data_IF_484420857610
#
_entry.id   IF_484420857610
#
_cell.length_a   1.000
_cell.length_b   1.000
_cell.length_c   1.000
_cell.angle_alpha   90.00
_cell.angle_beta   90.00
_cell.angle_gamma   90.00
#
_symmetry.space_group_name_H-M   'P 1'
#
loop_
_entity.id
_entity.type
_entity.pdbx_description
1 polymer ?
#
# COMPACT_ATOMS: atom_id res chain seq x y z
N UNK A 1 3.88 5.39 55.83
CA UNK A 1 2.68 5.42 55.29
C UNK A 1 1.89 6.10 54.86
N UNK A 2 1.44 6.28 53.38
CA UNK A 2 1.15 5.13 52.38
C UNK A 2 1.31 5.71 51.33
N UNK A 3 2.07 6.84 50.68
CA UNK A 3 2.05 7.12 49.40
C UNK A 3 2.00 6.41 48.02
N UNK A 4 2.12 5.51 48.24
CA UNK A 4 2.26 4.34 46.92
C UNK A 4 1.02 3.83 46.93
N UNK A 5 -0.44 4.02 47.56
CA UNK A 5 -1.63 3.51 47.29
C UNK A 5 -2.28 4.62 46.49
N UNK A 6 -2.10 5.87 46.80
CA UNK A 6 -2.57 6.56 45.96
C UNK A 6 -2.45 6.91 44.41
N UNK A 7 -0.93 6.51 43.96
CA UNK A 7 -0.71 6.26 42.42
C UNK A 7 -1.14 5.68 42.07
N UNK A 8 -1.34 4.22 42.42
CA UNK A 8 -2.03 3.13 41.79
C UNK A 8 -3.23 3.23 41.67
N UNK A 9 -4.18 3.93 42.39
CA UNK A 9 -5.66 4.47 41.89
C UNK A 9 -5.54 5.37 40.78
N UNK A 10 -5.07 6.46 40.70
CA UNK A 10 -4.95 7.52 39.40
C UNK A 10 -4.32 6.50 38.59
N UNK A 11 -3.58 5.95 38.27
CA UNK A 11 -3.12 5.47 37.24
C UNK A 11 -4.40 4.43 36.70
N UNK A 12 -4.88 3.11 37.61
CA UNK A 12 -6.23 2.48 37.17
C UNK A 12 -7.51 3.67 36.75
N UNK A 13 -7.61 4.56 37.14
CA UNK A 13 -8.90 5.30 36.58
C UNK A 13 -8.58 5.85 35.52
N UNK A 14 -7.12 6.37 34.90
CA UNK A 14 -6.81 6.49 33.72
C UNK A 14 -6.78 5.64 32.69
N UNK A 15 -6.38 4.54 32.90
CA UNK A 15 -6.85 3.48 32.27
C UNK A 15 -7.95 2.58 31.75
N UNK A 16 -8.48 2.71 32.87
CA UNK A 16 -9.86 2.73 33.00
C UNK A 16 -11.03 3.84 32.30
N UNK A 17 -10.24 5.11 32.00
CA UNK A 17 -11.14 6.17 31.36
C UNK A 17 -10.65 5.51 29.89
N UNK A 18 -9.46 5.99 29.28
CA UNK A 18 -9.14 5.27 28.01
C UNK A 18 -9.81 4.55 27.96
N UNK A 19 -9.78 2.88 27.98
CA UNK A 19 -10.66 1.48 28.04
C UNK A 19 -12.10 2.02 27.79
N UNK A 20 -12.76 3.03 28.47
CA UNK A 20 -14.31 3.39 28.15
C UNK A 20 -14.27 4.50 26.98
N UNK A 21 -13.08 5.01 26.78
CA UNK A 21 -13.33 6.00 25.61
C UNK A 21 -13.16 5.20 23.82
N UNK A 22 -12.15 4.18 24.42
CA UNK A 22 -12.38 2.91 22.91
C UNK A 22 -12.68 1.79 23.36
N UNK A 23 -13.33 1.82 24.11
CA UNK A 23 -13.81 0.66 24.40
C UNK A 23 -15.16 0.03 23.96
N UNK A 24 -16.06 0.66 23.71
CA UNK A 24 -17.51 0.42 23.03
C UNK A 24 -17.46 -0.32 21.97
N UNK A 25 -17.54 -1.54 22.37
CA UNK A 25 -17.65 -2.99 21.39
C UNK A 25 -18.18 -2.73 20.48
N UNK A 26 -17.01 -2.64 19.45
CA UNK A 26 -17.33 -2.69 17.73
C UNK A 26 -17.46 -4.11 17.91
N UNK A 27 -18.56 -4.59 17.57
CA UNK A 27 -19.18 -5.86 17.03
C UNK A 27 -18.34 -6.10 15.92
N UNK A 28 -17.05 -7.10 15.96
CA UNK A 28 -16.66 -7.17 14.32
C UNK A 28 -16.98 -7.99 13.50
N UNK A 29 -17.57 -7.11 12.73
CA UNK A 29 -18.34 -7.53 11.64
C UNK A 29 -17.78 -7.60 10.48
N UNK A 30 -17.06 -8.91 10.94
CA UNK A 30 -15.67 -9.64 9.62
C UNK A 30 -16.53 -9.75 8.44
N UNK A 31 -17.67 -10.20 8.02
CA UNK A 31 -18.00 -10.27 6.60
C UNK A 31 -17.98 -9.19 5.83
N UNK A 32 -18.40 -7.97 6.64
CA UNK A 32 -18.73 -6.78 5.85
C UNK A 32 -17.34 -6.60 5.33
N UNK A 33 -16.39 -6.07 6.92
CA UNK A 33 -14.80 -6.22 6.62
C UNK A 33 -14.50 -6.75 5.41
N UNK A 34 -14.90 -8.24 5.01
CA UNK A 34 -14.33 -8.94 3.82
C UNK A 34 -14.74 -8.51 2.73
N UNK A 35 -16.21 -8.40 2.42
CA UNK A 35 -16.97 -7.66 1.41
C UNK A 35 -16.21 -6.14 1.07
N UNK A 36 -15.52 -5.24 1.79
CA UNK A 36 -15.37 -4.43 1.77
C UNK A 36 -13.36 -4.07 1.13
N UNK A 37 -12.96 -5.41 1.54
CA UNK A 37 -11.32 -5.90 0.99
C UNK A 37 -11.73 -5.79 -0.54
N UNK A 38 -12.53 -6.93 -0.52
CA UNK A 38 -12.83 -7.65 -1.69
C UNK A 38 -13.03 -6.23 -2.62
N UNK A 39 -13.98 -5.24 -2.60
CA UNK A 39 -13.98 -4.23 -3.21
C UNK A 39 -13.04 -3.36 -3.54
N UNK A 40 -12.18 -3.06 -2.37
CA UNK A 40 -11.39 -2.06 -2.56
C UNK A 40 -10.03 -2.97 -3.26
N UNK A 41 -9.91 -4.29 -3.14
CA UNK A 41 -9.38 -5.05 -4.42
C UNK A 41 -9.21 -4.98 -5.99
N UNK A 42 -10.40 -4.82 -6.08
CA UNK A 42 -11.23 -5.11 -7.61
C UNK A 42 -11.05 -3.59 -7.91
N UNK A 43 -11.19 -2.61 -7.39
CA UNK A 43 -11.20 -0.87 -7.34
C UNK A 43 -9.57 -0.96 -7.73
N UNK A 44 -8.89 -1.45 -7.01
CA UNK A 44 -7.13 -1.11 -6.86
C UNK A 44 -6.65 -1.53 -8.19
N UNK A 45 -7.09 -2.66 -8.77
CA UNK A 45 -6.85 -3.86 -9.84
C UNK A 45 -7.47 -3.02 -11.24
N UNK A 46 -8.71 -2.82 -10.82
CA UNK A 46 -9.14 -1.78 -12.10
C UNK A 46 -8.47 -0.28 -12.46
N UNK A 47 -7.89 0.10 -11.63
CA UNK A 47 -7.52 1.70 -11.63
C UNK A 47 -5.81 1.18 -11.98
N UNK A 48 -5.58 -0.37 -11.41
CA UNK A 48 -3.61 -0.60 -12.23
C UNK A 48 -4.26 -1.23 -13.95
N UNK A 49 -5.07 -1.24 -14.41
CA UNK A 49 -5.10 -2.02 -15.75
C UNK A 49 -5.55 -0.87 -16.41
N UNK A 50 -6.41 -0.02 -16.04
CA UNK A 50 -6.94 1.78 -16.18
C UNK A 50 -5.53 2.64 -16.74
N UNK A 51 -4.68 2.33 -15.79
CA UNK A 51 -3.02 3.21 -15.96
C UNK A 51 -2.19 2.85 -17.01
N UNK A 52 -2.63 1.06 -16.62
CA UNK A 52 -1.58 0.57 -17.23
C UNK A 52 -2.17 0.91 -19.27
N UNK A 53 -3.41 1.27 -19.22
CA UNK A 53 -3.76 1.36 -20.95
C UNK A 53 -3.25 2.68 -20.67
N UNK A 54 -3.57 3.66 -20.53
CA UNK A 54 -3.35 5.05 -20.75
C UNK A 54 -1.93 5.20 -20.78
N UNK A 55 -0.56 4.50 -19.73
CA UNK A 55 1.14 4.80 -19.88
C UNK A 55 1.06 4.13 -21.35
N UNK A 56 0.59 3.00 -21.95
CA UNK A 56 0.32 2.48 -23.23
C UNK A 56 0.29 3.92 -24.56
N UNK A 57 -0.43 5.08 -24.32
CA UNK A 57 -1.03 6.31 -25.32
C UNK A 57 -0.35 7.57 -24.38
N UNK A 58 0.32 7.67 -23.10
CA UNK A 58 0.41 9.23 -22.40
C UNK A 58 1.86 8.66 -22.01
N UNK A 59 2.69 9.32 -21.37
CA UNK A 59 3.90 9.84 -20.71
C UNK A 59 3.59 9.64 -19.64
N UNK A 60 4.23 8.45 -18.58
CA UNK A 60 3.81 8.05 -17.17
C UNK A 60 4.11 9.47 -16.47
N UNK A 61 4.85 10.02 -16.40
CA UNK A 61 4.30 11.49 -15.85
C UNK A 61 3.02 12.37 -15.73
N UNK A 62 2.43 12.53 -17.06
CA UNK A 62 0.83 12.94 -16.94
C UNK A 62 0.21 12.15 -16.46
N UNK A 63 0.00 10.97 -16.52
CA UNK A 63 -0.98 9.72 -16.10
C UNK A 63 -0.75 9.84 -14.43
N UNK A 64 0.02 10.01 -14.53
CA UNK A 64 0.67 9.87 -12.75
C UNK A 64 0.04 11.60 -12.17
N UNK A 65 0.77 12.47 -12.81
CA UNK A 65 -0.30 13.94 -12.61
C UNK A 65 -1.39 14.11 -12.43
N UNK A 66 -1.81 13.99 -13.61
CA UNK A 66 -3.29 14.10 -13.44
C UNK A 66 -4.59 13.01 -12.28
N UNK A 67 -3.92 11.48 -12.17
CA UNK A 67 -4.48 10.67 -11.15
C UNK A 67 -3.48 11.42 -10.21
N UNK A 68 -2.57 11.76 -9.23
CA UNK A 68 -2.73 12.66 -8.32
C UNK A 68 -3.30 13.70 -7.54
N UNK A 69 -3.37 14.17 -9.02
CA UNK A 69 -4.63 16.09 -8.71
C UNK A 69 -5.83 15.22 -8.46
N UNK A 70 -6.78 13.79 -9.39
CA UNK A 70 -7.81 13.65 -8.83
C UNK A 70 -7.79 12.67 -8.06
N UNK A 71 -6.96 12.53 -7.25
CA UNK A 71 -6.72 11.59 -5.91
C UNK A 71 -7.03 12.78 -4.65
N UNK A 72 -6.31 13.66 -4.77
CA UNK A 72 -6.03 14.88 -3.98
C UNK A 72 -7.18 15.47 -3.74
N UNK A 73 -8.33 15.56 -4.95
CA UNK A 73 -9.61 16.54 -4.86
C UNK A 73 -10.48 15.32 -3.90
N UNK A 74 -11.33 13.92 -4.86
CA UNK A 74 -11.21 12.84 -3.99
C UNK A 74 -10.74 12.83 -2.70
N UNK A 75 -10.11 12.62 -2.26
CA UNK A 75 -9.28 12.46 -1.09
C UNK A 75 -9.67 13.69 0.13
N UNK A 76 -9.80 15.26 -0.26
CA UNK A 76 -10.15 16.42 0.28
C UNK A 76 -11.45 16.60 0.38
N UNK A 77 -11.99 16.11 -0.81
CA UNK A 77 -13.95 16.01 -0.84
C UNK A 77 -14.26 14.80 0.45
N UNK A 78 -13.23 14.02 0.49
CA UNK A 78 -13.86 12.74 1.53
C UNK A 78 -13.04 13.60 2.88
N UNK A 79 -11.95 13.92 3.19
CA UNK A 79 -11.36 14.05 4.59
C UNK A 79 -11.62 15.85 5.35
N UNK A 80 -11.91 16.52 4.50
CA UNK A 80 -11.81 17.84 4.50
C UNK A 80 -13.26 18.20 5.47
N UNK A 81 -14.74 17.21 5.08
CA UNK A 81 -15.79 17.67 5.64
C UNK A 81 -15.65 17.26 7.61
N UNK A 82 -14.92 15.68 7.63
CA UNK A 82 -14.68 15.39 8.78
C UNK A 82 -14.21 15.92 9.68
N UNK A 83 -12.54 16.44 9.11
CA UNK A 83 -11.70 16.86 10.11
C UNK A 83 -10.86 17.70 10.01
N UNK A 84 -11.88 18.57 8.87
CA UNK A 84 -11.38 20.28 8.80
C UNK A 84 -9.93 20.29 8.33
N UNK A 85 -10.15 21.82 8.39
CA UNK A 85 -8.39 22.32 8.24
C UNK A 85 -7.52 21.84 8.51
N UNK A 86 -7.37 20.89 10.15
CA UNK A 86 -7.02 20.66 10.91
C UNK A 86 -5.98 19.15 10.23
N UNK A 87 -6.57 18.65 9.51
CA UNK A 87 -6.08 17.93 9.07
C UNK A 87 -4.61 17.92 7.79
N UNK A 88 -4.49 19.43 8.01
CA UNK A 88 -2.86 20.14 6.77
C UNK A 88 -2.03 20.32 8.08
N UNK A 89 -2.60 20.12 9.41
CA UNK A 89 -1.83 20.64 10.70
C UNK A 89 -0.60 19.41 10.88
N UNK A 90 0.83 19.67 10.79
CA UNK A 90 1.40 18.57 11.09
C UNK A 90 2.82 19.08 11.80
N UNK A 91 3.42 18.51 12.69
CA UNK A 91 4.62 18.63 13.38
C UNK A 91 6.02 18.17 12.99
N UNK A 92 5.60 17.28 11.54
CA UNK A 92 6.47 16.84 11.04
C UNK A 92 6.85 16.89 9.43
N UNK A 93 6.56 18.09 8.96
CA UNK A 93 6.54 17.94 7.58
C UNK A 93 7.62 17.90 6.68
N UNK A 94 9.06 17.42 7.35
CA UNK A 94 10.56 16.96 6.63
C UNK A 94 9.52 15.65 6.79
N UNK A 95 9.26 14.92 7.59
CA UNK A 95 9.21 13.24 7.15
C UNK A 95 8.12 12.86 5.90
N UNK A 96 6.74 13.77 6.34
CA UNK A 96 5.57 14.24 5.31
C UNK A 96 6.47 14.14 4.08
N UNK A 97 7.48 14.91 3.71
CA UNK A 97 8.45 15.10 2.37
C UNK A 97 9.31 14.01 2.17
N UNK A 98 9.93 13.72 2.42
CA UNK A 98 10.88 12.16 2.69
C UNK A 98 9.70 10.83 1.95
N UNK A 99 8.83 10.89 2.68
CA UNK A 99 8.29 9.97 2.21
C UNK A 99 7.24 10.12 0.74
N UNK A 100 6.26 11.10 0.80
CA UNK A 100 6.36 11.44 -0.67
C UNK A 100 6.84 11.43 -1.27
N UNK A 101 7.96 12.10 -1.08
CA UNK A 101 9.46 11.78 -2.28
C UNK A 101 9.57 10.28 -2.75
N UNK A 102 9.90 9.47 -1.84
CA UNK A 102 10.07 8.25 -1.59
C UNK A 102 8.59 7.33 -2.18
N UNK A 103 7.35 7.65 -2.13
CA UNK A 103 6.24 7.25 -2.62
C UNK A 103 6.46 7.79 -3.90
N UNK A 104 6.38 8.96 -4.58
CA UNK A 104 6.63 9.53 -6.14
C UNK A 104 7.45 8.33 -6.55
N UNK A 105 8.24 8.31 -5.86
CA UNK A 105 9.41 7.38 -7.10
C UNK A 105 8.85 5.77 -7.20
N UNK A 106 8.28 5.62 -5.68
CA UNK A 106 7.39 4.18 -6.07
C UNK A 106 6.47 4.16 -6.90
N UNK A 107 5.77 4.65 -7.02
CA UNK A 107 4.94 5.19 -7.96
C UNK A 107 4.90 5.16 -9.12
N UNK A 108 6.27 5.88 -9.39
CA UNK A 108 7.11 6.35 -11.05
C UNK A 108 7.15 5.04 -11.10
N UNK A 109 7.67 4.10 -11.12
CA UNK A 109 8.40 2.67 -10.90
C UNK A 109 7.40 1.83 -11.35
N UNK A 110 6.42 2.35 -10.45
CA UNK A 110 5.55 0.92 -10.67
C UNK A 110 4.24 1.39 -11.89
N UNK A 111 4.29 2.48 -12.37
CA UNK A 111 3.64 2.88 -14.07
C UNK A 111 4.89 2.81 -14.95
N UNK A 112 5.92 2.79 -14.80
CA UNK A 112 6.99 2.40 -15.64
C UNK A 112 6.97 0.80 -15.69
N UNK A 113 6.90 -0.16 -14.54
CA UNK A 113 6.97 -1.40 -14.53
C UNK A 113 5.42 -1.95 -16.04
N UNK A 114 4.28 -0.92 -15.66
CA UNK A 114 2.82 -1.82 -16.34
C UNK A 114 3.28 -1.48 -18.17
N UNK A 115 4.25 -0.23 -18.02
CA UNK A 115 4.84 -0.02 -19.21
C UNK A 115 5.64 -0.75 -20.20
N UNK A 116 6.94 -1.96 -19.16
CA UNK A 116 7.35 -2.81 -20.13
C UNK A 116 6.67 -4.02 -20.00
N UNK A 117 6.17 -4.16 -19.14
CA UNK A 117 5.93 -5.68 -18.73
C UNK A 117 3.85 -5.83 -18.29
N UNK A 118 3.58 -6.97 -18.59
CA UNK A 118 2.25 -7.47 -18.00
C UNK A 118 1.59 -7.40 -16.75
N UNK A 119 0.55 -6.53 -16.76
CA UNK A 119 0.21 -6.23 -15.24
C UNK A 119 0.60 -7.17 -14.20
N UNK A 120 0.16 -8.30 -14.52
CA UNK A 120 -0.19 -9.75 -13.35
C UNK A 120 1.31 -9.85 -12.68
N UNK A 121 2.70 -9.63 -13.62
CA UNK A 121 3.45 -9.52 -13.23
C UNK A 121 4.55 -8.56 -12.65
N UNK A 122 3.87 -7.32 -12.94
CA UNK A 122 4.09 -6.14 -12.22
C UNK A 122 3.73 -6.07 -10.88
N UNK A 123 2.44 -6.38 -10.81
CA UNK A 123 1.72 -7.07 -9.49
C UNK A 123 1.76 -8.07 -8.61
N UNK A 124 2.42 -8.94 -9.13
CA UNK A 124 3.33 -10.43 -8.49
C UNK A 124 4.17 -9.60 -7.71
N UNK A 125 5.50 -8.99 -8.56
CA UNK A 125 6.44 -8.59 -7.85
C UNK A 125 6.39 -7.42 -6.95
N UNK A 126 5.29 -6.16 -7.20
CA UNK A 126 4.96 -5.63 -5.92
C UNK A 126 4.51 -6.13 -4.68
N UNK A 127 3.83 -7.50 -4.60
CA UNK A 127 3.38 -7.83 -3.56
C UNK A 127 4.77 -8.78 -2.45
N UNK A 128 5.63 -8.45 -3.24
CA UNK A 128 7.32 -8.67 -2.44
C UNK A 128 7.37 -7.39 -1.39
N UNK A 129 6.95 -6.28 -1.61
CA UNK A 129 7.17 -5.33 -0.76
C UNK A 129 6.99 -5.58 0.78
N UNK A 130 6.18 -6.28 1.63
CA UNK A 130 6.35 -7.17 2.88
C UNK A 130 7.47 -7.44 3.24
N UNK A 131 8.20 -8.63 2.28
CA UNK A 131 9.88 -8.73 2.18
C UNK A 131 10.64 -7.44 2.37
N UNK A 132 10.52 -6.39 1.67
CA UNK A 132 11.21 -5.24 1.93
C UNK A 132 10.92 -4.48 3.29
N UNK A 133 9.98 -4.27 3.73
CA UNK A 133 9.44 -3.65 4.50
C UNK A 133 9.93 -4.69 5.84
N UNK A 134 9.98 -6.08 5.85
CA UNK A 134 10.69 -6.60 7.17
C UNK A 134 12.31 -6.46 6.54
N UNK A 135 12.90 -6.36 5.77
CA UNK A 135 14.20 -6.54 5.65
C UNK A 135 14.50 -4.93 6.62
N UNK A 136 14.09 -4.13 5.81
CA UNK A 136 14.32 -2.74 5.93
C UNK A 136 14.08 -2.82 7.55
N UNK A 137 13.08 -2.94 8.13
CA UNK A 137 12.53 -3.16 9.44
C UNK A 137 14.34 -3.62 10.27
N UNK A 138 14.37 -4.85 9.72
CA UNK A 138 15.89 -5.77 10.78
C UNK A 138 16.97 -4.62 10.61
N UNK A 139 17.20 -4.00 9.54
CA UNK A 139 18.11 -3.21 9.67
C UNK A 139 18.45 -2.20 10.04
N UNK A 140 17.22 -0.89 9.70
CA UNK A 140 17.39 -0.10 10.12
C UNK A 140 16.77 0.20 11.74
N UNK A 141 16.04 -0.13 12.07
CA UNK A 141 15.22 -0.45 13.57
C UNK A 141 16.32 -1.27 14.51
N UNK A 142 17.20 -2.09 13.77
CA UNK A 142 17.71 -3.03 14.30
C UNK A 142 17.18 -4.24 15.35
N UNK A 143 16.08 -4.62 14.50
CA UNK A 143 14.85 -5.73 15.08
C UNK A 143 15.93 -6.85 14.84
N UNK A 144 15.74 -7.39 16.18
CA UNK A 144 16.32 -9.14 15.89
C UNK A 144 15.68 -10.06 14.63
N UNK A 145 16.27 -10.33 14.19
CA UNK A 145 15.42 -11.59 12.66
C UNK A 145 15.62 -12.92 13.73
N UNK A 146 14.63 -13.22 14.22
CA UNK A 146 14.65 -14.68 14.40
C UNK A 146 15.04 -15.37 13.42
N UNK A 147 15.57 -16.50 12.89
CA UNK A 147 15.61 -17.73 11.84
C UNK A 147 14.76 -17.38 10.98
N UNK A 148 13.42 -17.85 11.95
CA UNK A 148 12.37 -17.95 10.74
C UNK A 148 11.53 -17.11 10.14
N UNK A 149 11.86 -15.65 10.61
CA UNK A 149 11.80 -14.65 9.42
C UNK A 149 12.86 -13.96 9.11
N UNK A 150 14.16 -14.85 8.83
CA UNK A 150 15.15 -14.74 7.59
C UNK A 150 15.27 -15.84 6.82
N UNK A 151 14.42 -17.64 6.71
CA UNK A 151 14.16 -18.14 6.13
C UNK A 151 13.02 -17.83 5.38
N UNK A 152 12.02 -17.39 5.73
CA UNK A 152 10.42 -16.66 5.42
C UNK A 152 11.25 -15.86 3.94
N UNK A 153 12.05 -14.98 4.53
CA UNK A 153 12.78 -13.59 3.19
C UNK A 153 13.36 -14.49 2.27
N UNK A 154 14.43 -15.24 2.32
CA UNK A 154 14.74 -16.41 1.61
C UNK A 154 13.67 -16.59 0.83
N UNK A 155 12.69 -17.44 1.38
CA UNK A 155 12.13 -18.13 0.58
C UNK A 155 11.60 -17.44 -0.23
N UNK A 156 10.61 -15.78 0.09
CA UNK A 156 10.00 -15.15 -0.71
C UNK A 156 10.31 -14.35 -1.47
N UNK A 157 12.09 -14.49 -1.73
CA UNK A 157 12.88 -13.62 -2.64
C UNK A 157 13.42 -14.59 -4.00
N UNK A 158 13.37 -16.36 -3.45
CA UNK A 158 13.36 -17.10 -4.73
C UNK A 158 11.82 -17.22 -5.68
N UNK A 159 10.79 -17.13 -4.68
CA UNK A 159 9.42 -16.44 -5.46
C UNK A 159 9.77 -15.28 -6.62
N UNK A 160 10.07 -13.81 -6.34
CA UNK A 160 10.52 -12.96 -6.98
C UNK A 160 11.62 -13.34 -8.04
N UNK A 161 12.69 -13.72 -7.93
CA UNK A 161 13.63 -14.61 -9.27
C UNK A 161 12.92 -15.69 -10.12
N UNK A 162 12.08 -16.08 -9.77
CA UNK A 162 10.73 -17.09 -10.01
C UNK A 162 10.41 -16.48 -10.99
N UNK A 163 9.81 -15.25 -10.68
CA UNK A 163 8.20 -14.52 -11.41
C UNK A 163 9.46 -14.08 -12.54
N UNK A 164 10.21 -12.83 -11.75
CA UNK A 164 11.01 -12.47 -12.95
C UNK A 164 11.92 -13.17 -14.00
N UNK A 165 11.76 -14.56 -13.50
CA UNK A 165 12.71 -15.35 -14.57
C UNK A 165 14.07 -14.77 -15.27
N UNK A 166 14.99 -14.90 -14.83
CA UNK A 166 16.31 -13.76 -15.27
C UNK A 166 17.02 -14.74 -16.22
N UNK A 167 16.45 -16.03 -16.24
CA UNK A 167 17.38 -16.79 -17.45
C UNK A 167 16.84 -16.78 -19.15
N UNK A 168 15.77 -16.04 -19.50
CA UNK A 168 15.25 -15.97 -20.29
C UNK A 168 15.85 -15.01 -21.16
N UNK A 169 16.90 -13.87 -21.15
CA UNK A 169 17.09 -13.11 -22.03
C UNK A 169 16.73 -11.34 -21.12
N UNK A 170 16.25 -11.54 -20.21
CA UNK A 170 16.09 -10.05 -19.21
C UNK A 170 15.45 -10.53 -18.27
N UNK A 171 16.67 -9.59 -17.25
CA UNK A 171 15.97 -8.89 -15.93
C UNK A 171 15.41 -7.76 -17.02
N UNK A 172 13.95 -7.63 -17.36
CA UNK A 172 13.69 -6.85 -18.14
C UNK A 172 13.59 -5.28 -17.35
N UNK A 173 14.12 -4.24 -17.96
CA UNK A 173 13.71 -2.75 -17.32
C UNK A 173 12.35 -3.22 -16.63
N UNK A 174 11.10 -3.59 -16.71
CA UNK A 174 10.16 -3.83 -16.06
C UNK A 174 10.28 -4.42 -14.69
N UNK A 175 10.59 -5.43 -14.93
CA UNK A 175 10.78 -6.43 -13.38
C UNK A 175 12.15 -5.26 -12.74
N UNK A 176 12.79 -4.78 -12.93
CA UNK A 176 13.87 -3.95 -12.32
C UNK A 176 12.69 -2.58 -11.77
N UNK A 177 12.04 -2.12 -12.25
CA UNK A 177 11.34 -0.96 -12.28
C UNK A 177 10.10 -1.75 -10.77
N UNK A 178 9.56 -2.62 -11.43
CA UNK A 178 8.69 -3.17 -10.46
C UNK A 178 9.41 -3.47 -9.17
N UNK A 179 10.69 -4.19 -8.83
CA UNK A 179 11.44 -4.28 -7.90
C UNK A 179 11.68 -3.03 -7.19
N UNK A 180 12.20 -1.67 -7.82
CA UNK A 180 12.55 -1.09 -7.07
C UNK A 180 10.89 -0.46 -6.45
N UNK A 181 10.16 0.11 -7.60
CA UNK A 181 8.60 0.04 -6.56
C UNK A 181 8.56 -1.08 -5.05
N UNK A 182 8.63 -1.93 -5.72
CA UNK A 182 8.57 -2.78 -3.87
C UNK A 182 9.47 -2.46 -3.18
N UNK A 183 10.39 -2.09 -2.92
CA UNK A 183 11.99 -1.62 -2.03
C UNK A 183 11.13 -0.62 -1.36
N UNK A 184 11.02 0.79 -2.53
CA UNK A 184 10.59 2.15 -2.02
C UNK A 184 9.28 2.34 -1.17
N UNK A 185 8.17 0.96 -1.69
CA UNK A 185 7.04 1.00 -0.94
C UNK A 185 7.45 0.35 0.56
N UNK A 186 8.05 -0.71 0.20
CA UNK A 186 8.29 -1.69 1.85
C UNK A 186 8.83 -0.50 3.06
N UNK A 187 9.90 0.50 2.12
CA UNK A 187 10.50 1.66 3.12
C UNK A 187 9.77 2.72 3.61
N UNK A 188 8.51 3.03 2.99
CA UNK A 188 7.40 3.65 3.05
C UNK A 188 6.49 3.37 4.22
N UNK A 189 6.29 2.33 4.41
CA UNK A 189 5.18 1.33 4.90
C UNK A 189 6.07 1.26 6.08
N UNK A 190 7.54 1.13 6.36
CA UNK A 190 8.43 1.32 7.67
C UNK A 190 8.06 2.62 8.01
N UNK A 191 8.64 3.67 7.63
CA UNK A 191 8.37 5.41 7.84
C UNK A 191 6.92 5.53 8.08
N UNK A 192 5.68 4.72 7.40
CA UNK A 192 4.39 5.59 8.38
C UNK A 192 4.26 4.58 9.19
N UNK A 193 4.78 3.44 9.49
CA UNK A 193 4.21 2.71 11.01
C UNK A 193 5.22 3.98 11.93
N UNK A 194 6.35 4.80 12.18
CA UNK A 194 6.54 5.33 13.08
C UNK A 194 5.81 6.74 13.07
N UNK A 195 5.75 7.34 11.98
CA UNK A 195 4.49 8.65 12.08
C UNK A 195 3.01 8.41 12.61
N UNK A 196 2.53 7.10 12.56
CA UNK A 196 0.95 7.23 12.89
C UNK A 196 1.03 7.02 14.89
N UNK A 197 2.08 7.42 15.20
CA UNK A 197 2.34 7.67 16.60
C UNK A 197 2.03 8.96 17.63
N UNK A 198 2.19 9.67 16.02
CA UNK A 198 2.35 11.19 16.06
C UNK A 198 1.33 11.96 15.33
N UNK A 199 1.02 11.43 14.06
CA UNK A 199 0.19 12.08 13.07
C UNK A 199 -1.15 11.29 13.46
N UNK A 200 -2.48 12.34 13.11
CA UNK A 200 -3.64 11.65 12.72
C UNK A 200 -3.62 10.72 11.01
N UNK A 201 -4.53 9.97 11.35
CA UNK A 201 -4.44 9.18 9.84
C UNK A 201 -5.35 10.69 8.66
N UNK A 202 -5.77 11.25 9.08
CA UNK A 202 -6.37 12.27 8.17
C UNK A 202 -5.02 13.02 7.49
N UNK A 203 -4.75 13.49 8.80
CA UNK A 203 -3.15 14.16 8.11
C UNK A 203 -1.96 13.13 7.23
N UNK A 204 -1.58 12.02 7.27
CA UNK A 204 -1.09 11.37 6.73
C UNK A 204 -0.97 11.05 5.49
N UNK A 205 -2.72 11.11 5.20
CA UNK A 205 -3.49 11.20 3.64
C UNK A 205 -3.71 11.92 3.28
N UNK A 206 -3.73 13.41 3.46
CA UNK A 206 -4.10 14.60 2.97
C UNK A 206 -2.67 14.87 2.26
N UNK A 207 -1.34 15.30 3.40
CA UNK A 207 0.00 15.24 3.35
C UNK A 207 0.26 13.96 1.57
N UNK A 208 -0.55 12.94 1.96
CA UNK A 208 0.46 12.09 0.90
C UNK A 208 0.37 12.76 -0.11
N UNK A 209 -1.26 12.85 -0.52
CA UNK A 209 -1.89 13.38 -1.50
C UNK A 209 -1.28 14.79 -2.11
N UNK A 210 -1.22 15.64 -1.36
CA UNK A 210 -0.70 17.00 -1.74
C UNK A 210 0.81 16.80 -2.02
N UNK A 211 1.70 16.20 -1.74
CA UNK A 211 3.13 15.60 -1.83
C UNK A 211 3.03 14.90 -3.03
N UNK A 212 2.38 14.16 -3.25
CA UNK A 212 2.05 13.34 -4.67
C UNK A 212 2.12 14.11 -5.68
N UNK A 213 0.90 15.17 -5.69
CA UNK A 213 0.70 15.96 -6.54
C UNK A 213 1.77 16.60 -7.03
N UNK A 214 2.30 17.47 -5.95
CA UNK A 214 3.20 18.26 -6.31
C UNK A 214 4.57 17.44 -6.97
N UNK A 215 5.20 16.71 -6.42
CA UNK A 215 6.37 15.93 -7.32
C UNK A 215 5.92 15.41 -8.49
N UNK A 216 4.56 14.96 -8.49
CA UNK A 216 4.49 13.97 -10.16
C UNK A 216 4.08 15.54 -11.10
N UNK A 217 3.55 16.55 -10.89
CA UNK A 217 3.67 17.90 -11.60
C UNK A 217 5.00 18.48 -12.24
N UNK A 218 6.38 18.20 -11.28
CA UNK A 218 7.70 18.14 -12.01
C UNK A 218 7.84 16.94 -13.04
N UNK A 219 7.08 16.22 -13.07
CA UNK A 219 6.99 15.01 -14.11
C UNK A 219 6.66 15.58 -15.66
N UNK A 220 5.52 16.59 -15.75
CA UNK A 220 5.44 16.82 -16.69
C UNK A 220 6.22 17.69 -17.76
N UNK A 221 7.58 17.92 -16.98
CA UNK A 221 8.84 18.55 -17.74
C UNK A 221 9.34 17.74 -18.88
N UNK A 222 8.72 16.27 -18.28
CA UNK A 222 9.61 15.57 -19.45
C UNK A 222 8.51 14.96 -20.74
N UNK A 223 7.23 15.79 -20.33
CA UNK A 223 6.24 15.32 -21.82
C UNK A 223 5.09 15.25 -21.21
N UNK A 224 4.29 15.51 -22.55
CA UNK A 224 2.87 16.00 -22.02
C UNK A 224 2.33 15.89 -23.68
N UNK A 225 1.23 15.07 -23.48
CA UNK A 225 0.39 14.26 -24.73
C UNK A 225 -1.52 15.16 -24.72
N UNK A 226 -1.82 15.97 -25.09
CA UNK A 226 -3.12 16.69 -25.01
C UNK A 226 -3.99 15.07 -24.77
N UNK A 227 -4.36 15.35 -23.92
CA UNK A 227 -5.73 13.91 -23.75
C UNK A 227 -6.62 13.60 -24.79
N UNK A 228 -7.51 12.98 -25.18
CA UNK A 228 -8.74 12.98 -25.58
C UNK A 228 -9.61 12.97 -24.51
N UNK A 229 -11.33 13.41 -25.03
CA UNK A 229 -12.15 14.00 -23.54
C UNK A 229 -12.39 12.62 -23.18
N UNK A 230 -12.14 11.44 -23.72
CA UNK A 230 -12.62 10.03 -23.28
C UNK A 230 -11.26 9.78 -22.19
N UNK A 231 -10.37 10.01 -23.02
CA UNK A 231 -9.03 9.60 -22.09
C UNK A 231 -8.70 10.37 -20.77
N UNK A 232 -8.88 11.58 -20.69
CA UNK A 232 -8.98 12.75 -19.83
C UNK A 232 -10.35 11.98 -18.47
N UNK A 233 -11.46 11.58 -19.18
CA UNK A 233 -12.12 10.80 -18.23
C UNK A 233 -11.60 9.94 -17.57
N UNK A 234 -11.36 8.94 -18.21
CA UNK A 234 -10.37 7.46 -17.61
C UNK A 234 -8.73 7.89 -16.74
N UNK A 235 -8.33 8.95 -17.34
CA UNK A 235 -7.09 9.62 -16.04
C UNK A 235 -7.90 10.02 -14.66
N UNK A 236 -8.63 11.04 -14.88
CA UNK A 236 -9.09 11.23 -13.69
C UNK A 236 -10.02 10.33 -12.74
N UNK A 237 -10.48 9.37 -13.83
CA UNK A 237 -11.05 7.93 -12.99
C UNK A 237 -10.72 7.01 -12.37
N UNK A 238 -9.43 7.06 -12.48
CA UNK A 238 -8.19 6.47 -11.95
C UNK A 238 -7.72 6.87 -10.74
N UNK A 239 -8.11 7.68 -10.59
CA UNK A 239 -7.49 9.27 -9.27
C UNK A 239 -8.79 8.54 -8.24
N UNK A 240 -9.76 8.66 -8.96
CA UNK A 240 -11.08 8.80 -8.25
C UNK A 240 -11.58 7.29 -7.63
N UNK A 241 -11.18 6.29 -8.66
CA UNK A 241 -11.14 5.06 -8.35
C UNK A 241 -10.26 4.64 -6.95
N UNK A 242 -9.02 4.95 -7.35
CA UNK A 242 -8.05 4.42 -6.29
C UNK A 242 -8.44 5.30 -5.16
N UNK A 243 -8.56 6.93 -4.66
CA UNK A 243 -9.69 7.04 -3.42
C UNK A 243 -10.24 6.41 -2.81
N UNK A 244 -11.28 5.86 -3.67
CA UNK A 244 -12.38 5.10 -3.49
C UNK A 244 -12.63 3.36 -3.24
N UNK A 245 -11.80 3.01 -3.81
CA UNK A 245 -10.82 1.83 -3.16
C UNK A 245 -10.20 1.66 -1.88
N UNK A 246 -9.46 3.17 -1.54
CA UNK A 246 -8.66 3.24 -0.16
C UNK A 246 -9.45 3.48 1.31
N UNK A 247 -10.75 4.23 0.60
CA UNK A 247 -11.77 3.97 1.23
C UNK A 247 -12.30 3.34 1.75
N UNK A 248 -12.72 1.77 1.05
CA UNK A 248 -13.16 0.40 1.29
C UNK A 248 -12.22 -0.16 2.15
N UNK A 249 -10.54 -0.14 1.47
CA UNK A 249 -9.56 -0.44 2.25
C UNK A 249 -9.42 -0.08 3.61
N UNK A 250 -9.40 1.05 4.14
CA UNK A 250 -9.51 1.47 5.35
C UNK A 250 -10.55 0.95 6.16
N UNK A 251 -12.01 1.21 5.55
CA UNK A 251 -13.28 0.87 5.90
C UNK A 251 -13.64 -0.67 6.66
N UNK A 252 -12.39 -1.67 5.42
CA UNK A 252 -12.17 -3.18 6.09
C UNK A 252 -11.31 -3.25 7.30
N UNK A 253 -10.46 -2.67 7.38
CA UNK A 253 -9.28 -2.15 8.88
C UNK A 253 -10.52 -2.12 9.71
N UNK A 254 -11.10 -1.05 9.86
CA UNK A 254 -12.17 -0.29 11.07
C UNK A 254 -13.41 -1.64 11.55
N UNK A 255 -13.79 -2.51 10.20
CA UNK A 255 -14.59 -3.45 10.42
C UNK A 255 -14.33 -4.64 11.22
N UNK A 256 -12.74 -5.01 11.18
CA UNK A 256 -12.41 -6.17 11.36
C UNK A 256 -10.92 -6.05 12.11
N UNK A 257 -10.60 -7.03 12.39
CA UNK A 257 -9.03 -7.37 12.73
C UNK A 257 -8.36 -7.46 11.02
N UNK A 258 -7.09 -7.25 11.01
CA UNK A 258 -6.38 -6.99 10.27
C UNK A 258 -6.08 -8.43 9.62
N UNK A 259 -5.56 -9.40 10.42
CA UNK A 259 -5.28 -10.88 9.93
C UNK A 259 -6.57 -11.59 9.95
N UNK A 260 -7.77 -10.82 9.70
CA UNK A 260 -9.06 -11.75 9.17
C UNK A 260 -9.24 -11.27 7.94
N UNK A 261 -9.21 -9.44 7.45
CA UNK A 261 -8.95 -9.38 6.00
C UNK A 261 -8.14 -8.93 5.32
N UNK A 262 -6.48 -8.64 5.58
CA UNK A 262 -5.76 -8.47 5.32
C UNK A 262 -5.27 -9.89 3.94
N UNK A 263 -5.70 -11.05 4.09
CA UNK A 263 -5.28 -12.14 3.13
C UNK A 263 -6.15 -11.74 1.77
N UNK A 264 -7.20 -10.99 2.10
CA UNK A 264 -8.09 -10.91 0.55
C UNK A 264 -7.43 -9.80 -0.02
N UNK A 265 -6.94 -8.96 0.63
CA UNK A 265 -5.94 -7.76 -0.06
C UNK A 265 -5.46 -8.70 -1.73
N UNK A 266 -4.73 -10.27 -1.38
CA UNK A 266 -4.11 -10.86 -2.53
C UNK A 266 -4.76 -11.34 -3.78
N UNK A 267 -5.99 -11.00 -3.54
CA UNK A 267 -6.72 -11.43 -4.77
C UNK A 267 -6.69 -10.39 -5.75
N UNK A 268 -6.08 -9.04 -5.02
CA UNK A 268 -5.65 -8.14 -6.39
C UNK A 268 -4.64 -8.73 -7.81
N UNK A 269 -4.13 -10.35 -6.89
CA UNK A 269 -2.86 -10.66 -7.95
C UNK A 269 -4.02 -11.08 -8.68
N UNK A 270 -5.46 -12.05 -8.56
CA UNK A 270 -6.44 -12.50 -9.47
C UNK A 270 -7.01 -11.51 -10.14
N UNK A 271 -7.63 -10.41 -10.27
CA UNK A 271 -7.88 -9.12 -10.60
C UNK A 271 -6.99 -8.84 -11.82
N UNK A 272 -5.85 -8.71 -11.76
CA UNK A 272 -4.73 -8.42 -12.43
C UNK A 272 -4.55 -9.30 -13.51
N UNK A 273 -4.31 -10.51 -13.26
CA UNK A 273 -4.21 -11.50 -14.09
C UNK A 273 -5.70 -11.63 -15.18
N UNK A 274 -6.66 -11.40 -14.06
CA UNK A 274 -7.95 -11.80 -15.35
C UNK A 274 -8.28 -10.19 -16.19
N UNK A 275 -7.88 -9.16 -15.86
CA UNK A 275 -7.37 -7.99 -16.56
C UNK A 275 -6.57 -8.18 -17.72
N UNK A 276 -5.48 -8.54 -17.43
CA UNK A 276 -4.13 -8.77 -18.34
C UNK A 276 -4.30 -10.11 -19.65
N UNK A 277 -5.57 -11.03 -18.84
CA UNK A 277 -5.72 -12.09 -19.96
C UNK A 277 -7.04 -11.20 -20.89
N UNK A 278 -8.24 -10.41 -19.99
CA UNK A 278 -9.56 -9.77 -20.92
C UNK A 278 -9.42 -8.57 -22.04
N UNK A 279 -8.21 -7.69 -21.25
CA UNK A 279 -7.33 -6.20 -21.98
C UNK A 279 -6.68 -6.78 -23.29
N UNK A 280 -5.55 -7.97 -22.89
CA UNK A 280 -4.27 -7.59 -23.48
C UNK A 280 -4.04 -9.08 -23.87
N UNK A 281 -4.61 -9.96 -23.42
CA UNK A 281 -4.60 -11.27 -23.88
C UNK A 281 -3.14 -12.07 -23.13
N UNK A 282 -2.85 -11.40 -22.08
CA UNK A 282 -1.92 -11.94 -21.24
C UNK A 282 -2.20 -13.18 -20.82
N UNK A 283 -1.52 -14.31 -21.42
CA UNK A 283 -1.59 -15.90 -20.70
C UNK A 283 -0.73 -15.39 -19.49
N UNK A 284 -0.73 -15.74 -18.11
CA UNK A 284 0.13 -16.53 -17.34
C UNK A 284 1.14 -17.41 -17.55
N UNK A 285 2.77 -16.88 -17.55
CA UNK A 285 3.56 -18.43 -17.67
C UNK A 285 3.72 -19.17 -16.06
N UNK A 286 3.85 -20.66 -16.16
CA UNK A 286 3.72 -21.04 -14.89
C UNK A 286 5.13 -20.29 -13.97
N UNK A 287 5.73 -20.09 -14.28
CA UNK A 287 7.18 -19.13 -13.50
C UNK A 287 6.03 -18.40 -12.81
N UNK A 288 5.33 -17.18 -13.92
CA UNK A 288 4.12 -16.23 -12.74
C UNK A 288 3.66 -16.88 -11.91
N UNK A 289 3.22 -18.05 -11.93
CA UNK A 289 2.03 -18.91 -11.35
C UNK A 289 2.74 -19.41 -10.25
N UNK A 290 3.68 -19.74 -10.27
CA UNK A 290 4.42 -20.65 -9.29
C UNK A 290 4.86 -19.17 -8.59
N UNK A 291 6.08 -18.51 -9.12
CA UNK A 291 6.59 -17.61 -8.21
C UNK A 291 5.85 -16.74 -7.53
N UNK A 292 4.24 -15.94 -8.10
CA UNK A 292 3.48 -15.45 -7.27
C UNK A 292 2.99 -16.05 -6.14
N UNK A 293 2.77 -17.20 -6.36
CA UNK A 293 2.22 -17.91 -4.95
C UNK A 293 3.16 -18.17 -3.74
N UNK A 294 4.61 -18.18 -4.04
CA UNK A 294 5.28 -18.46 -3.07
C UNK A 294 5.80 -17.14 -2.90
N UNK A 295 5.46 -15.73 -3.41
CA UNK A 295 5.59 -14.33 -2.63
C UNK A 295 4.81 -14.48 -1.81
N UNK A 296 3.06 -15.02 -2.49
CA UNK A 296 1.94 -14.76 -1.64
C UNK A 296 1.79 -15.25 -0.19
N UNK A 297 1.94 -16.59 -0.52
CA UNK A 297 2.11 -17.72 0.93
C UNK A 297 3.26 -17.22 1.92
N UNK A 298 4.79 -16.52 1.68
CA UNK A 298 5.65 -16.31 2.02
C UNK A 298 5.12 -14.72 3.04
N UNK A 299 4.83 -13.47 2.19
CA UNK A 299 4.08 -12.30 2.49
C UNK A 299 2.68 -12.37 3.95
N UNK A 300 2.25 -13.54 2.97
CA UNK A 300 1.10 -13.84 4.24
C UNK A 300 1.55 -14.73 5.79
N UNK A 301 2.27 -15.19 5.59
CA UNK A 301 2.86 -15.96 7.00
C UNK A 301 3.92 -15.02 7.43
N UNK A 302 4.84 -14.25 6.82
CA UNK A 302 5.17 -12.73 7.66
C UNK A 302 4.34 -12.08 8.49
N UNK A 303 2.77 -11.89 7.57
CA UNK A 303 2.05 -10.94 8.71
C UNK A 303 1.74 -11.86 9.39
N UNK A 304 0.64 -13.00 9.50
CA UNK A 304 0.14 -13.55 10.39
C UNK A 304 1.04 -13.87 11.40
N UNK A 305 2.14 -14.51 11.35
CA UNK A 305 3.70 -14.27 12.34
C UNK A 305 3.53 -13.17 13.28
N UNK A 306 3.95 -11.70 12.62
CA UNK A 306 3.82 -10.74 13.36
C UNK A 306 2.78 -10.07 13.80
N UNK A 307 1.67 -10.54 13.28
CA UNK A 307 0.42 -10.32 14.26
C UNK A 307 0.19 -10.97 14.98
N UNK A 308 0.15 -11.57 15.38
CA UNK A 308 0.23 -12.72 16.64
C UNK A 308 1.67 -12.37 17.89
N UNK A 309 2.63 -12.22 17.54
CA UNK A 309 3.39 -11.37 18.35
C UNK A 309 3.29 -10.35 19.01
N UNK A 310 2.57 -9.29 17.63
CA UNK A 310 2.31 -8.30 18.43
C UNK A 310 1.02 -8.28 19.54
N UNK A 311 0.12 -9.47 19.67
CA UNK A 311 -0.97 -9.45 20.24
C UNK A 311 -0.88 -10.13 21.87
N UNK A 312 0.42 -11.02 21.60
CA UNK A 312 1.11 -12.01 22.21
C UNK A 312 1.88 -10.85 23.31
N UNK A 313 2.69 -10.15 22.76
CA UNK A 313 3.44 -8.67 23.42
C UNK A 313 2.72 -7.63 24.48
N UNK A 314 1.04 -7.39 24.14
CA UNK A 314 -0.03 -6.86 24.59
C UNK A 314 -1.42 -7.59 25.40
N UNK A 315 -0.68 -8.54 25.50
CA UNK A 315 -1.00 -9.22 26.15
C UNK A 315 -0.20 -9.77 27.88
N UNK A 316 1.10 -9.31 27.87
CA UNK A 316 1.91 -9.22 28.90
C UNK A 316 2.04 -7.75 29.17
#
# INVERSE_FOLDING_TARGET
MDDRAVDKRGQNATAAGIDRKYGKGHSDDVPRGIICMVIATILFSGASAASKWLVGAYPVGEVLCLRSFASLIAGAAIILPVSGLSAFVTHRPRDHLARGLSQSISQFCLLMAFSLMPLAGAVAINFSAPLFAAMVSIIWLKESAGWVRGAALVIGFLGVLIVTNPGTNSLTLGALFALTNAVMYGTVTVAVRGMTRTESAATLVIWQLAVLAFFHSFLLLFGWRWPTPTDAAMLFGTGFTNAIGQWFWTKALHLAPAPAVTPFYYLMLIWALMFGFLIWGDVPSASLLVGSAIVVITGLFLFLRESRLQRQLAAR
#
